data_IF_080421530893
#
_entry.id   IF_080421530893
#
_cell.length_a   1.000
_cell.length_b   1.000
_cell.length_c   1.000
_cell.angle_alpha   90.00
_cell.angle_beta   90.00
_cell.angle_gamma   90.00
#
_symmetry.space_group_name_H-M   'P 1'
#
loop_
_entity.id
_entity.type
_entity.pdbx_description
1 polymer ?
#
# COMPACT_ATOMS: atom_id res chain seq x y z
N UNK A 1 3.21 -4.21 -3.62
CA UNK A 1 2.01 -3.62 -2.91
C UNK A 1 1.72 -4.24 -1.74
N UNK A 2 1.05 -3.04 -0.93
CA UNK A 2 0.21 -3.46 0.27
C UNK A 2 -0.89 -2.62 0.23
N UNK A 3 -1.87 -3.41 0.18
CA UNK A 3 -3.47 -3.16 0.50
C UNK A 3 -3.81 -3.00 2.38
N UNK A 4 -4.21 -1.58 2.48
CA UNK A 4 -4.61 -1.47 3.80
C UNK A 4 -6.23 -2.35 4.12
N UNK A 5 -6.91 -2.31 3.19
CA UNK A 5 -8.44 -2.41 3.65
C UNK A 5 -8.99 -3.14 2.43
N UNK A 6 -10.03 -3.71 2.27
CA UNK A 6 -10.59 -4.57 1.70
C UNK A 6 -11.00 -4.08 0.52
N UNK A 7 -11.32 -2.99 0.67
CA UNK A 7 -11.71 -1.81 -1.04
C UNK A 7 -10.51 -1.88 -1.75
N UNK A 8 -9.32 -1.02 -0.88
CA UNK A 8 -8.19 -1.30 -2.17
C UNK A 8 -7.28 -2.10 -2.67
N UNK A 9 -7.89 -3.62 -1.64
CA UNK A 9 -7.29 -5.08 -1.94
C UNK A 9 -8.29 -5.41 -3.52
N UNK A 10 -9.80 -5.35 -3.43
CA UNK A 10 -10.30 -5.25 -4.40
C UNK A 10 -9.92 -4.63 -5.58
N UNK A 11 -10.02 -3.12 -5.36
CA UNK A 11 -9.34 -2.25 -6.54
C UNK A 11 -8.07 -2.92 -7.10
N UNK A 12 -7.09 -3.10 -6.28
CA UNK A 12 -5.52 -3.98 -6.75
C UNK A 12 -5.66 -5.14 -7.21
N UNK A 13 -6.26 -5.83 -6.82
CA UNK A 13 -6.52 -7.11 -7.30
C UNK A 13 -7.30 -7.48 -8.60
N UNK A 14 -7.86 -6.24 -9.06
CA UNK A 14 -8.40 -5.98 -10.75
C UNK A 14 -7.43 -5.54 -11.53
N UNK A 15 -7.09 -4.56 -10.84
CA UNK A 15 -5.77 -4.01 -11.80
C UNK A 15 -4.44 -5.25 -12.28
N UNK A 16 -4.64 -6.06 -11.05
CA UNK A 16 -2.79 -7.26 -11.55
C UNK A 16 -3.46 -7.90 -12.34
N UNK A 17 -4.72 -8.21 -12.05
CA UNK A 17 -5.42 -9.06 -13.01
C UNK A 17 -5.18 -8.89 -14.45
N UNK A 18 -5.67 -7.75 -14.72
CA UNK A 18 -5.46 -7.23 -16.19
C UNK A 18 -3.97 -6.88 -16.57
N UNK A 19 -3.29 -6.83 -15.94
CA UNK A 19 -1.86 -6.06 -16.66
C UNK A 19 -0.53 -7.02 -16.06
N UNK A 20 -0.93 -8.33 -15.60
CA UNK A 20 0.11 -9.48 -15.47
C UNK A 20 1.33 -8.97 -15.11
N UNK A 21 1.12 -7.89 -13.69
CA UNK A 21 2.60 -7.10 -13.41
C UNK A 21 3.00 -8.63 -12.24
N UNK A 22 4.54 -8.32 -11.91
CA UNK A 22 5.29 -8.90 -11.29
C UNK A 22 5.68 -8.81 -10.02
N UNK A 23 4.08 -7.86 -9.67
CA UNK A 23 4.47 -7.25 -8.42
C UNK A 23 4.13 -8.01 -6.80
N UNK A 24 4.34 -8.25 -5.96
CA UNK A 24 3.88 -9.22 -4.73
C UNK A 24 2.89 -8.27 -4.36
N UNK A 25 1.75 -8.51 -4.26
CA UNK A 25 0.13 -8.02 -3.95
C UNK A 25 -0.16 -8.79 -2.19
N UNK A 26 0.04 -7.69 -0.86
CA UNK A 26 0.37 -8.14 0.12
C UNK A 26 -0.99 -7.26 0.52
N UNK A 27 -2.32 -8.10 1.15
CA UNK A 27 -3.00 -7.37 2.03
C UNK A 27 -2.42 -7.35 3.57
N UNK A 28 -3.08 -6.56 4.28
CA UNK A 28 -3.16 -6.27 6.07
C UNK A 28 -4.36 -7.01 6.24
N UNK A 29 -4.21 -8.21 7.24
CA UNK A 29 -5.49 -8.54 7.84
C UNK A 29 -6.29 -7.80 8.92
N UNK A 30 -7.51 -7.86 9.29
CA UNK A 30 -7.77 -6.63 10.16
C UNK A 30 -6.94 -7.37 11.33
N UNK A 31 -6.17 -6.44 12.19
CA UNK A 31 -5.45 -6.70 13.25
C UNK A 31 -6.11 -5.13 14.29
N UNK A 32 -6.06 -5.96 15.98
CA UNK A 32 -6.64 -4.84 16.78
C UNK A 32 -5.19 -4.92 18.02
N UNK A 33 -3.84 -5.45 17.35
CA UNK A 33 -2.97 -4.70 17.77
C UNK A 33 -2.26 -3.90 17.24
N UNK A 34 -1.38 -2.99 17.65
CA UNK A 34 -0.15 -1.86 17.22
C UNK A 34 1.22 -3.21 16.97
N UNK A 35 1.35 -3.47 15.78
CA UNK A 35 2.23 -3.90 15.38
C UNK A 35 2.98 -3.36 14.43
N UNK A 36 4.46 -3.02 15.07
CA UNK A 36 5.36 -2.07 13.60
C UNK A 36 5.95 -3.37 12.49
N UNK A 37 6.52 -3.79 13.31
CA UNK A 37 7.59 -4.83 12.19
C UNK A 37 7.07 -6.19 12.12
N UNK A 38 6.05 -6.60 13.30
CA UNK A 38 5.65 -8.25 12.91
C UNK A 38 4.62 -7.97 12.77
N UNK A 39 3.84 -6.87 11.85
CA UNK A 39 2.67 -6.52 11.46
C UNK A 39 2.53 -7.42 10.00
N UNK A 40 1.38 -8.55 10.38
CA UNK A 40 1.26 -9.53 9.51
C UNK A 40 0.46 -8.81 7.92
N UNK A 41 0.97 -9.53 7.02
CA UNK A 41 1.26 -9.43 5.66
C UNK A 41 0.12 -10.51 5.11
N UNK A 42 -0.82 -10.64 4.25
CA UNK A 42 -1.12 -12.09 3.24
C UNK A 42 -0.94 -11.63 2.28
N UNK A 43 -0.72 -12.20 1.47
CA UNK A 43 -0.07 -12.85 0.21
C UNK A 43 -1.37 -13.12 -0.89
N UNK A 44 -1.89 -13.37 -2.36
CA UNK A 44 -3.14 -13.45 -2.78
C UNK A 44 -3.23 -15.15 -2.81
N UNK A 45 -1.85 -15.69 -2.68
CA UNK A 45 -1.99 -17.27 -2.91
C UNK A 45 -2.14 -17.94 -1.11
N UNK A 46 -2.44 -16.98 -0.22
CA UNK A 46 -2.78 -17.24 1.02
C UNK A 46 -1.74 -17.20 2.04
N UNK A 47 -0.79 -17.03 1.64
CA UNK A 47 0.95 -17.02 2.49
C UNK A 47 0.88 -15.76 2.99
N UNK A 48 0.96 -16.00 4.44
CA UNK A 48 1.56 -15.32 5.29
C UNK A 48 3.09 -14.54 5.36
N UNK A 49 3.37 -13.36 5.73
CA UNK A 49 4.80 -12.92 6.34
C UNK A 49 4.40 -11.60 7.26
N UNK A 50 5.66 -11.35 7.44
CA UNK A 50 5.45 -10.22 8.23
C UNK A 50 6.16 -9.07 7.41
N UNK A 51 5.97 -7.52 7.86
CA UNK A 51 6.42 -6.42 7.62
C UNK A 51 7.78 -6.46 6.96
N UNK A 52 8.38 -6.86 8.41
CA UNK A 52 10.00 -7.16 8.16
C UNK A 52 10.55 -7.81 6.68
N UNK A 53 10.02 -9.24 6.61
CA UNK A 53 10.42 -9.97 5.64
C UNK A 53 10.12 -9.63 3.92
N UNK A 54 8.64 -8.80 4.58
CA UNK A 54 8.29 -8.11 3.10
C UNK A 54 9.12 -6.75 2.47
N UNK A 55 9.47 -6.19 2.98
CA UNK A 55 10.41 -5.02 2.97
C UNK A 55 11.81 -5.57 3.07
N UNK A 56 12.28 -6.62 3.54
CA UNK A 56 13.96 -7.12 2.81
C UNK A 56 14.44 -7.23 1.66
N UNK A 57 13.18 -7.62 0.64
CA UNK A 57 13.48 -7.68 -0.92
C UNK A 57 12.41 -6.99 -1.42
N UNK A 58 11.98 -5.61 -1.11
CA UNK A 58 11.47 -4.58 -1.98
C UNK A 58 12.07 -3.50 -2.06
N UNK A 59 12.09 -3.20 -3.15
CA UNK A 59 13.19 -1.77 -3.48
C UNK A 59 11.76 -0.43 -3.26
N UNK A 60 10.90 -0.97 -3.82
CA UNK A 60 9.70 -0.05 -3.76
C UNK A 60 8.05 -0.81 -3.07
N UNK A 61 7.51 0.15 -2.53
CA UNK A 61 6.21 -0.51 -1.64
C UNK A 61 5.21 0.62 -2.16
N UNK A 62 4.24 0.49 -2.91
CA UNK A 62 3.17 1.15 -3.24
C UNK A 62 1.67 0.57 -1.85
N UNK A 63 1.64 1.52 -1.23
CA UNK A 63 0.77 1.44 0.00
C UNK A 63 -0.39 1.97 -0.75
N UNK A 64 -1.85 1.10 -0.66
CA UNK A 64 -3.30 1.61 -1.01
C UNK A 64 -4.09 1.36 0.21
N UNK A 65 -4.80 2.86 0.33
CA UNK A 65 -6.14 2.76 1.31
C UNK A 65 -7.05 3.49 0.85
N UNK A 66 -8.05 3.36 0.87
CA UNK A 66 -9.77 3.95 0.95
C UNK A 66 -9.56 4.85 2.59
N UNK A 67 -8.67 5.60 3.07
CA UNK A 67 -8.78 6.01 4.74
C UNK A 67 -9.36 5.42 5.83
N UNK A 68 -9.37 3.89 5.55
CA UNK A 68 -9.94 3.41 6.79
C UNK A 68 -8.60 3.02 7.82
N UNK A 69 -7.47 2.83 7.75
CA UNK A 69 -6.04 2.50 8.50
C UNK A 69 -5.41 3.70 8.51
N UNK A 70 -5.12 4.75 9.66
CA UNK A 70 -4.17 5.70 9.10
C UNK A 70 -3.33 5.56 9.67
N UNK A 71 -2.91 4.86 10.68
CA UNK A 71 -2.00 4.18 11.90
C UNK A 71 -1.20 3.12 11.23
N UNK A 72 -2.08 1.84 10.41
CA UNK A 72 -1.12 1.09 9.63
C UNK A 72 -0.59 1.56 8.33
N UNK A 73 -0.86 2.53 8.02
CA UNK A 73 -0.30 3.70 6.59
C UNK A 73 0.76 4.05 7.64
N UNK A 74 0.99 4.79 8.24
CA UNK A 74 2.16 5.07 9.15
C UNK A 74 3.20 4.25 9.57
N UNK A 75 2.66 3.40 9.80
CA UNK A 75 3.77 2.47 10.49
C UNK A 75 4.27 1.57 9.36
N UNK A 76 3.50 1.15 8.18
CA UNK A 76 4.65 1.09 6.78
C UNK A 76 5.33 1.80 6.56
N UNK A 77 4.51 3.19 6.37
CA UNK A 77 6.06 4.19 5.25
C UNK A 77 6.76 4.58 6.17
N UNK A 78 6.58 4.35 7.31
CA UNK A 78 7.79 5.00 8.77
C UNK A 78 8.59 3.01 8.39
N UNK A 79 8.31 2.17 8.69
CA UNK A 79 9.19 1.09 8.13
C UNK A 79 10.01 0.90 6.74
N UNK A 80 9.58 1.75 5.96
CA UNK A 80 9.74 1.66 4.45
C UNK A 80 10.93 2.83 4.96
N UNK A 81 10.52 3.92 5.39
CA UNK A 81 11.48 5.01 5.02
C UNK A 81 12.57 4.63 6.11
N UNK A 82 12.85 3.40 7.13
CA UNK A 82 14.18 3.54 7.91
C UNK A 82 14.76 2.63 7.34
N UNK A 83 14.60 1.80 6.50
CA UNK A 83 14.89 0.37 5.79
C UNK A 83 15.36 1.59 4.33
N UNK A 84 15.20 2.79 4.10
CA UNK A 84 15.82 3.62 2.37
C UNK A 84 14.88 3.04 1.44
N UNK A 85 13.85 2.33 1.45
CA UNK A 85 12.59 1.67 0.73
C UNK A 85 11.60 2.63 0.08
N UNK A 86 11.43 2.67 -1.32
CA UNK A 86 10.39 3.57 -1.95
C UNK A 86 9.05 3.24 -1.74
N UNK A 87 8.61 4.59 -1.07
CA UNK A 87 7.47 4.70 -0.97
C UNK A 87 6.51 5.30 -1.27
N UNK A 88 5.70 4.50 -1.54
CA UNK A 88 4.62 5.71 -3.03
C UNK A 88 2.99 5.15 -2.35
N UNK A 89 2.55 5.99 -1.66
CA UNK A 89 1.00 6.21 -1.08
C UNK A 89 -0.16 6.79 -2.03
N UNK A 90 -1.05 5.63 -2.53
CA UNK A 90 -2.07 5.46 -3.39
C UNK A 90 -3.44 5.65 -2.47
N UNK A 91 -3.84 6.78 -2.34
CA UNK A 91 -5.09 7.05 -1.53
C UNK A 91 -6.56 6.87 -2.52
N UNK A 92 -7.10 5.95 -2.25
CA UNK A 92 -8.58 5.98 -2.78
C UNK A 92 -10.00 6.40 -2.49
N UNK A 93 -10.10 7.57 -2.38
CA UNK A 93 -10.97 8.13 -2.01
C UNK A 93 -11.56 9.32 -2.86
N UNK A 94 -12.83 9.48 -2.71
CA UNK A 94 -13.42 10.79 -3.17
C UNK A 94 -13.87 11.90 -2.23
N UNK A 95 -12.78 12.74 -1.95
CA UNK A 95 -13.30 13.98 -1.57
C UNK A 95 -12.88 14.14 0.31
N UNK A 96 -11.30 14.12 0.33
CA UNK A 96 -10.77 15.14 1.24
C UNK A 96 -9.12 15.49 1.17
N UNK A 97 -8.65 16.49 0.55
CA UNK A 97 -7.36 16.85 0.30
C UNK A 97 -6.64 16.57 1.28
N UNK A 98 -7.45 16.68 2.85
CA UNK A 98 -6.68 16.25 4.18
C UNK A 98 -6.54 15.33 4.74
N UNK A 99 -7.32 14.09 4.65
CA UNK A 99 -7.85 13.02 5.52
C UNK A 99 -6.21 12.23 6.24
N UNK A 100 -7.07 11.67 7.39
CA UNK A 100 -6.26 11.22 7.90
C UNK A 100 -4.81 10.45 7.78
N UNK A 101 -5.08 9.59 6.81
CA UNK A 101 -4.29 8.73 5.85
C UNK A 101 -3.26 9.03 5.25
N UNK A 102 -3.57 10.66 4.68
CA UNK A 102 -2.48 11.41 3.43
C UNK A 102 -2.12 12.14 4.88
N UNK A 103 -2.41 12.76 6.27
CA UNK A 103 -1.30 13.20 7.01
C UNK A 103 -0.22 12.07 7.75
N UNK A 104 -0.51 10.64 7.73
CA UNK A 104 -0.13 9.62 8.27
C UNK A 104 0.91 9.28 7.12
N UNK A 105 0.81 9.27 5.44
CA UNK A 105 1.82 8.91 4.99
C UNK A 105 2.91 10.20 4.10
N UNK A 106 2.24 11.08 4.18
CA UNK A 106 2.70 12.44 4.06
C UNK A 106 4.14 12.65 4.68
N UNK A 107 5.04 12.09 6.00
CA UNK A 107 5.70 12.59 6.17
C UNK A 107 6.70 11.47 5.82
N UNK A 108 6.63 10.50 5.19
CA UNK A 108 7.15 9.19 4.62
C UNK A 108 7.21 8.55 3.28
N UNK A 109 6.04 8.76 2.48
CA UNK A 109 6.04 8.82 1.36
C UNK A 109 6.81 9.63 0.77
N UNK A 110 7.28 9.03 -0.23
CA UNK A 110 7.92 10.16 -1.64
C UNK A 110 6.88 10.45 -2.66
N UNK A 111 5.98 10.00 -3.19
CA UNK A 111 5.12 10.12 -3.87
C UNK A 111 3.72 10.02 -3.45
N UNK A 112 2.73 10.57 -3.79
CA UNK A 112 1.36 10.66 -2.99
C UNK A 112 0.42 10.85 -4.29
N UNK A 113 -0.42 10.21 -4.48
CA UNK A 113 -1.65 9.67 -5.78
C UNK A 113 -2.88 9.86 -4.92
N UNK A 114 -3.70 10.67 -5.16
CA UNK A 114 -4.82 10.61 -4.74
C UNK A 114 -5.95 10.80 -5.91
N UNK A 115 -6.61 9.74 -6.09
CA UNK A 115 -7.33 9.36 -7.24
C UNK A 115 -8.86 8.72 -6.44
N UNK A 116 -9.55 9.06 -7.47
CA UNK A 116 -10.95 8.15 -7.60
C UNK A 116 -11.58 7.95 -8.81
N UNK A 117 -10.21 7.86 -9.67
CA UNK A 117 -10.33 6.99 -10.71
C UNK A 117 -9.38 5.39 -10.73
N UNK A 118 -9.91 4.33 -11.34
CA UNK A 118 -8.91 3.24 -10.95
C UNK A 118 -8.24 3.19 -11.86
N UNK A 119 -8.42 3.44 -13.11
CA UNK A 119 -7.60 3.31 -14.43
C UNK A 119 -6.27 4.38 -13.84
N UNK A 120 -6.57 5.54 -13.50
CA UNK A 120 -5.40 6.31 -13.09
C UNK A 120 -3.83 5.49 -12.36
N UNK A 121 -4.49 4.43 -11.66
CA UNK A 121 -3.45 3.75 -10.65
C UNK A 121 -3.10 2.88 -11.85
N UNK A 122 -3.63 2.13 -13.08
CA UNK A 122 -3.30 1.23 -13.69
C UNK A 122 -2.27 1.63 -14.85
N UNK A 123 -2.90 3.29 -15.25
CA UNK A 123 -1.40 4.22 -16.01
C UNK A 123 -0.22 4.39 -15.12
N UNK A 124 -0.48 4.83 -14.22
CA UNK A 124 1.02 5.04 -12.99
C UNK A 124 1.97 3.20 -12.85
N UNK A 125 1.04 2.06 -12.40
CA UNK A 125 1.61 1.00 -12.73
C UNK A 125 2.35 0.69 -13.55
N UNK A 126 1.42 1.05 -15.18
CA UNK A 126 2.23 0.75 -16.42
C UNK A 126 3.40 1.94 -16.56
N UNK A 127 3.76 3.16 -16.00
CA UNK A 127 4.50 4.07 -16.11
C UNK A 127 5.83 3.61 -15.12
N UNK A 128 5.80 2.88 -14.28
CA UNK A 128 6.76 2.26 -13.43
C UNK A 128 7.72 1.06 -13.78
N UNK A 129 6.62 0.94 -15.16
CA UNK A 129 7.75 -0.55 -15.72
C UNK A 129 8.53 -0.14 -16.32
N UNK A 130 8.44 1.05 -16.84
CA UNK A 130 9.01 1.36 -17.59
C UNK A 130 10.93 1.82 -17.25
#
# INVERSE_FOLDING_TARGET
>A
MIALDAAAADVIHRLTLRHHSAIRLLSVPEFDRDVEEDLPLQAMDGTCSNLAAALAEADLVMVATTAVNPRTAETIARACSSRGVMTVGVILQRGCPDGPALRALRPHAQVLIITNDHSDIAEVLSALRA
#
